data_IF_808210264319
#
_entry.id   IF_808210264319
#
_cell.length_a   1.000
_cell.length_b   1.000
_cell.length_c   1.000
_cell.angle_alpha   90.00
_cell.angle_beta   90.00
_cell.angle_gamma   90.00
#
_symmetry.space_group_name_H-M   'P 1'
#
loop_
_entity.id
_entity.type
_entity.pdbx_description
1 polymer ?
#
# COMPACT_ATOMS: atom_id res chain seq x y z
N UNK A 1 -7.83 6.11 -19.63
CA UNK A 1 -7.13 6.36 -18.95
C UNK A 1 -7.85 7.56 -18.44
N UNK A 2 -7.36 7.78 -16.51
CA UNK A 2 -8.11 9.28 -15.86
C UNK A 2 -6.91 10.72 -16.78
N UNK A 3 -7.21 11.09 -16.79
CA UNK A 3 -6.47 12.56 -16.53
C UNK A 3 -6.51 13.75 -15.89
N UNK A 4 -5.68 13.62 -14.85
CA UNK A 4 -6.11 15.06 -13.95
C UNK A 4 -5.60 16.09 -14.49
N UNK A 5 -6.61 17.01 -13.64
CA UNK A 5 -6.68 18.47 -14.01
C UNK A 5 -5.39 19.23 -13.71
N UNK A 6 -4.32 18.32 -13.08
CA UNK A 6 -2.57 19.09 -13.05
C UNK A 6 -1.83 18.52 -12.13
N UNK A 7 -0.61 18.44 -12.06
CA UNK A 7 0.46 17.86 -11.29
C UNK A 7 0.24 17.80 -10.07
N UNK A 8 -0.22 18.62 -9.41
CA UNK A 8 -0.54 18.39 -8.14
C UNK A 8 -1.23 17.34 -7.62
N UNK A 9 -0.67 16.30 -6.72
CA UNK A 9 -0.59 15.41 -6.19
C UNK A 9 -0.58 14.99 -4.48
N UNK A 10 -1.29 14.44 -4.28
CA UNK A 10 -1.45 13.67 -2.53
C UNK A 10 -1.35 12.52 -2.43
N UNK A 11 -0.17 11.91 -2.63
CA UNK A 11 0.25 10.90 -2.59
C UNK A 11 -0.58 10.35 -0.48
N UNK A 12 -0.87 8.82 -0.82
CA UNK A 12 -1.25 7.94 0.79
C UNK A 12 -0.44 8.29 1.72
N UNK A 13 -1.83 8.82 2.85
CA UNK A 13 -1.37 9.88 4.17
C UNK A 13 -2.36 9.71 5.10
N UNK A 14 -1.70 8.78 5.87
CA UNK A 14 -2.63 7.94 7.24
C UNK A 14 -2.67 9.29 8.24
N UNK A 15 -4.52 9.00 8.53
CA UNK A 15 -4.66 9.95 9.25
C UNK A 15 -5.48 9.63 10.84
N UNK A 16 -5.24 8.04 10.53
CA UNK A 16 -6.31 7.39 11.42
C UNK A 16 -8.24 7.98 11.79
N UNK A 17 -8.70 8.15 10.61
CA UNK A 17 -9.70 8.32 10.78
C UNK A 17 -10.76 7.73 10.02
N UNK A 18 -10.01 6.82 8.78
CA UNK A 18 -11.03 5.93 7.93
C UNK A 18 -11.70 4.83 8.34
N UNK A 19 -11.31 4.30 9.26
CA UNK A 19 -12.38 3.54 10.06
C UNK A 19 -13.57 3.88 10.91
N UNK A 20 -13.18 4.80 11.98
CA UNK A 20 -14.07 5.42 13.05
C UNK A 20 -14.51 6.55 12.53
N UNK A 21 -14.05 7.34 11.16
CA UNK A 21 -14.77 8.70 11.45
C UNK A 21 -14.66 8.88 9.78
N UNK A 22 -14.84 8.63 8.99
CA UNK A 22 -14.75 8.20 7.29
C UNK A 22 -15.49 9.63 6.94
N UNK A 23 -16.51 10.52 7.58
CA UNK A 23 -16.90 11.48 7.49
C UNK A 23 -15.91 12.50 7.55
N UNK A 24 -15.07 12.87 8.58
CA UNK A 24 -13.81 13.48 8.86
C UNK A 24 -12.73 13.20 7.92
N UNK A 25 -12.22 12.12 7.44
CA UNK A 25 -11.47 12.06 6.61
C UNK A 25 -11.86 12.51 4.89
N UNK A 26 -13.15 12.64 4.44
CA UNK A 26 -13.82 12.52 3.63
C UNK A 26 -14.09 14.70 3.01
N UNK A 27 -14.17 14.92 4.49
CA UNK A 27 -13.60 16.45 4.73
C UNK A 27 -12.42 16.72 4.48
N UNK A 28 -11.83 16.25 5.15
CA UNK A 28 -10.16 16.93 5.19
C UNK A 28 -9.73 16.58 3.50
N UNK A 29 -9.98 15.10 3.00
CA UNK A 29 -9.63 15.31 1.48
C UNK A 29 -10.24 16.13 0.72
N UNK A 30 -11.60 16.41 0.94
CA UNK A 30 -12.74 17.57 0.08
C UNK A 30 -12.13 18.71 0.12
N UNK A 31 -10.80 19.39 1.51
CA UNK A 31 -10.69 20.36 1.71
C UNK A 31 -9.55 20.76 0.56
N UNK A 32 -8.48 19.78 0.27
CA UNK A 32 -7.51 19.90 -0.74
C UNK A 32 -8.04 19.65 -2.20
N UNK A 33 -8.89 18.99 -2.47
CA UNK A 33 -9.66 19.25 -3.74
C UNK A 33 -10.31 20.32 -4.11
N UNK A 34 -10.57 21.05 -2.91
CA UNK A 34 -11.29 22.59 -3.25
C UNK A 34 -10.16 23.39 -3.36
N UNK A 35 -9.28 23.42 -2.87
CA UNK A 35 -8.05 24.07 -2.74
C UNK A 35 -7.11 23.29 -4.39
N UNK A 36 -7.64 22.99 -4.76
CA UNK A 36 -7.06 22.96 -6.39
C UNK A 36 -6.29 21.11 -6.55
N UNK A 37 -6.12 20.44 -5.97
CA UNK A 37 -5.12 19.47 -5.56
C UNK A 37 -5.75 18.51 -7.40
N UNK A 38 -5.26 17.72 -8.35
CA UNK A 38 -5.52 17.32 -9.03
C UNK A 38 -5.52 16.28 -8.56
N UNK A 39 -5.28 15.45 -8.00
CA UNK A 39 -5.59 13.92 -7.07
C UNK A 39 -5.27 13.65 -5.81
N UNK A 40 -6.18 13.29 -5.08
CA UNK A 40 -6.42 13.58 -3.58
C UNK A 40 -6.38 11.61 -3.28
N UNK A 41 -5.60 10.97 -2.42
CA UNK A 41 -5.63 9.68 -1.89
C UNK A 41 -6.31 9.63 -0.66
N UNK A 42 -6.73 8.06 -0.30
CA UNK A 42 -7.43 7.82 1.08
C UNK A 42 -5.17 7.93 1.73
N UNK A 43 -5.93 7.16 2.92
CA UNK A 43 -4.93 6.33 3.96
C UNK A 43 -4.66 4.92 3.00
N UNK A 44 -3.77 4.33 3.57
CA UNK A 44 -3.84 2.70 3.43
C UNK A 44 -5.17 2.17 3.45
N UNK A 45 -5.87 1.31 3.19
CA UNK A 45 -6.57 0.48 3.34
C UNK A 45 -6.48 -1.01 3.55
N UNK A 46 -6.91 -1.71 4.25
CA UNK A 46 -6.55 -2.83 4.97
C UNK A 46 -7.73 -3.50 3.43
N UNK A 47 -7.01 -4.34 3.19
CA UNK A 47 -8.04 -5.59 1.90
C UNK A 47 -8.31 -6.54 2.34
N UNK A 48 -8.34 -7.13 4.02
CA UNK A 48 -8.79 -8.24 4.28
C UNK A 48 -8.98 -8.43 6.30
N UNK A 49 -9.87 -8.65 6.75
CA UNK A 49 -9.31 -8.29 8.32
C UNK A 49 -8.87 -9.37 9.01
N UNK A 50 -7.81 -10.29 8.01
CA UNK A 50 -7.11 -11.01 8.57
C UNK A 50 -5.47 -10.09 8.28
N UNK A 51 -5.67 -8.86 8.50
CA UNK A 51 -5.14 -7.40 8.10
C UNK A 51 -5.18 -6.16 8.95
N UNK A 52 -5.75 -6.47 10.03
CA UNK A 52 -5.97 -5.45 10.59
C UNK A 52 -5.84 -4.76 11.74
N UNK A 53 -5.37 -3.17 11.90
CA UNK A 53 -4.34 -2.64 12.71
C UNK A 53 -4.89 -1.52 13.00
N UNK A 54 -5.99 -2.18 14.04
CA UNK A 54 -7.22 -1.84 15.00
C UNK A 54 -6.99 -0.68 15.78
N UNK A 55 -5.12 -0.90 16.83
CA UNK A 55 -4.64 0.37 17.51
C UNK A 55 -5.07 1.50 16.84
N UNK A 56 -4.63 1.66 15.33
CA UNK A 56 -4.39 3.28 14.42
C UNK A 56 -5.69 3.43 13.70
N UNK A 57 -6.62 2.67 13.71
CA UNK A 57 -8.42 3.09 13.26
C UNK A 57 -8.43 3.34 11.92
N UNK A 58 -7.08 2.86 11.14
CA UNK A 58 -7.06 3.04 9.28
C UNK A 58 -8.09 2.49 8.75
N UNK A 59 -8.31 3.26 7.42
CA UNK A 59 -9.17 2.83 6.57
C UNK A 59 -9.53 1.24 6.58
N UNK A 60 -10.47 0.56 6.14
CA UNK A 60 -11.03 -0.80 5.60
C UNK A 60 -11.34 -0.70 3.95
N UNK A 61 -11.14 -2.13 3.87
CA UNK A 61 -12.01 -2.08 2.15
C UNK A 61 -12.62 -3.84 1.99
N UNK A 62 -12.83 -4.20 2.97
CA UNK A 62 -13.24 -5.37 3.33
C UNK A 62 -14.46 -5.92 2.38
N UNK A 63 -15.58 -5.07 3.06
CA UNK A 63 -17.17 -5.14 2.85
C UNK A 63 -18.12 -4.07 2.28
N UNK A 64 -19.29 -4.05 2.04
CA UNK A 64 -19.96 -3.19 1.56
C UNK A 64 -20.40 -1.92 2.07
N UNK A 65 -20.18 -2.11 3.99
CA UNK A 65 -19.94 -0.80 4.27
C UNK A 65 -19.02 -0.11 4.05
N UNK A 66 -17.68 -0.77 4.22
CA UNK A 66 -16.53 0.22 3.67
C UNK A 66 -16.66 0.89 2.26
N UNK A 67 -17.03 0.64 1.37
CA UNK A 67 -17.59 0.92 0.12
C UNK A 67 -18.66 1.88 0.11
N UNK A 68 -19.27 1.93 0.96
CA UNK A 68 -20.57 3.38 1.29
C UNK A 68 -19.65 4.38 1.93
N UNK A 69 -18.75 3.67 2.96
CA UNK A 69 -17.62 5.00 3.37
C UNK A 69 -16.74 5.66 2.29
N UNK A 70 -16.62 5.07 1.76
CA UNK A 70 -15.48 5.75 0.71
C UNK A 70 -16.31 6.35 -0.25
N UNK A 71 -17.23 5.71 -0.61
CA UNK A 71 -18.22 6.67 -1.64
C UNK A 71 -18.33 8.31 -1.08
N UNK A 72 -18.37 8.53 0.10
CA UNK A 72 -18.85 9.83 0.85
C UNK A 72 -17.56 10.19 0.16
N UNK A 73 -16.38 9.94 -0.14
CA UNK A 73 -14.82 10.65 -0.17
C UNK A 73 -15.01 11.18 -1.61
N UNK A 74 -15.24 10.00 -2.28
CA UNK A 74 -14.86 10.36 -3.98
C UNK A 74 -15.94 10.52 -4.42
N UNK A 75 -16.76 11.04 -4.35
CA UNK A 75 -18.16 12.05 -4.40
C UNK A 75 -18.15 13.29 -4.25
N UNK A 76 -16.99 13.75 -3.05
CA UNK A 76 -16.45 15.22 -2.68
C UNK A 76 -15.78 15.47 -3.10
N UNK A 77 -14.35 14.90 -3.85
CA UNK A 77 -13.39 14.57 -4.69
C UNK A 77 -13.67 14.91 -5.64
N UNK A 78 -14.92 14.55 -6.96
CA UNK A 78 -15.17 14.56 -7.79
C UNK A 78 -15.86 16.07 -8.00
N UNK A 79 -16.70 16.46 -7.33
CA UNK A 79 -17.15 17.65 -7.31
C UNK A 79 -16.28 18.77 -7.87
N UNK A 80 -14.90 18.48 -7.56
CA UNK A 80 -14.31 19.48 -7.24
C UNK A 80 -13.22 19.18 -8.87
N UNK A 81 -13.03 18.08 -9.81
CA UNK A 81 -12.62 17.55 -10.76
C UNK A 81 -11.23 17.03 -10.42
N UNK A 82 -11.45 16.37 -9.09
CA UNK A 82 -10.16 16.21 -8.55
C UNK A 82 -10.07 13.98 -8.38
N UNK A 83 -9.11 13.51 -8.94
CA UNK A 83 -9.37 12.30 -8.83
C UNK A 83 -8.78 11.70 -7.61
N UNK A 84 -9.66 10.17 -7.16
CA UNK A 84 -9.65 10.12 -6.13
C UNK A 84 -8.86 8.75 -6.32
N UNK A 85 -8.00 8.62 -5.09
CA UNK A 85 -6.93 6.94 -5.02
C UNK A 85 -7.42 6.59 -4.04
N UNK A 86 -7.09 5.24 -3.81
CA UNK A 86 -6.93 4.61 -2.76
C UNK A 86 -5.42 3.43 -2.87
N UNK A 87 -5.29 2.92 -1.03
CA UNK A 87 -4.01 2.31 -1.20
C UNK A 87 -4.02 1.05 -0.82
N UNK A 88 -4.37 0.09 -1.26
CA UNK A 88 -4.57 -1.24 -0.77
C UNK A 88 -3.40 -2.07 0.03
N UNK A 89 -3.56 -2.26 0.77
CA UNK A 89 -2.86 -2.74 2.14
C UNK A 89 -2.73 -4.43 2.93
N UNK A 90 -1.45 -5.08 2.56
CA UNK A 90 -1.69 -6.09 3.54
C UNK A 90 -0.76 -5.84 4.86
N UNK A 91 -0.74 -6.04 6.07
CA UNK A 91 0.54 -5.62 6.58
C UNK A 91 1.73 -6.46 7.06
N UNK A 92 1.43 -7.72 6.52
CA UNK A 92 2.18 -8.90 6.84
C UNK A 92 2.57 -9.12 8.37
N UNK A 93 3.86 -9.50 8.92
CA UNK A 93 4.33 -9.47 9.98
C UNK A 93 4.17 -8.14 11.12
N UNK A 94 3.29 -6.89 10.50
CA UNK A 94 3.13 -5.39 11.03
C UNK A 94 1.90 -5.55 11.43
N UNK A 95 0.59 -6.31 11.23
CA UNK A 95 -0.35 -6.17 11.47
C UNK A 95 -0.54 -6.99 12.89
N UNK A 96 -1.80 -5.85 13.88
CA UNK A 96 -1.62 -5.95 15.35
C UNK A 96 -3.00 -7.81 15.21
N UNK A 97 -3.59 -7.33 14.39
CA UNK A 97 -5.18 -8.58 14.47
C UNK A 97 -5.74 -8.82 15.70
N UNK A 98 -6.02 -7.46 16.81
CA UNK A 98 -6.70 -7.38 17.48
C UNK A 98 -8.09 -7.67 17.92
N UNK A 99 -8.67 -7.42 16.65
CA UNK A 99 -9.78 -7.36 16.59
C UNK A 99 -10.41 -8.99 16.08
N UNK A 100 -9.79 -9.19 15.20
CA UNK A 100 -10.01 -10.80 14.39
C UNK A 100 -9.55 -11.70 15.07
N UNK A 101 -7.98 -11.57 15.73
CA UNK A 101 -7.45 -12.54 16.80
C UNK A 101 -6.76 -13.47 15.70
N UNK A 102 -6.70 -13.19 14.76
CA UNK A 102 -6.16 -14.11 13.57
C UNK A 102 -4.00 -13.93 13.75
N UNK A 103 -3.83 -15.29 13.08
CA UNK A 103 -2.35 -15.27 12.94
C UNK A 103 -2.01 -14.59 11.31
N UNK A 104 -0.98 -13.64 11.68
CA UNK A 104 -0.73 -12.98 10.16
C UNK A 104 0.42 -13.29 9.53
N UNK A 105 0.34 -13.51 8.04
CA UNK A 105 0.92 -14.02 7.60
C UNK A 105 2.05 -13.29 6.83
N UNK A 106 3.09 -13.37 6.65
CA UNK A 106 4.21 -12.94 5.75
C UNK A 106 5.41 -13.88 4.94
N UNK A 107 6.26 -13.12 4.36
CA UNK A 107 7.35 -13.82 3.76
C UNK A 107 8.17 -14.97 4.71
N UNK A 108 8.23 -15.42 6.03
CA UNK A 108 8.66 -15.82 7.15
C UNK A 108 7.98 -16.04 8.29
N UNK A 109 8.47 -16.99 9.35
CA UNK A 109 7.46 -16.48 10.77
C UNK A 109 8.86 -16.34 11.25
N UNK A 110 8.35 -14.52 11.71
CA UNK A 110 9.11 -13.79 12.45
C UNK A 110 8.37 -13.17 13.66
N UNK A 111 9.00 -12.47 14.66
CA UNK A 111 8.54 -11.47 15.33
C UNK A 111 7.79 -9.99 15.19
N UNK A 112 6.85 -9.65 15.51
CA UNK A 112 6.30 -8.51 14.85
C UNK A 112 8.17 -6.99 14.98
N UNK A 113 8.29 -6.07 14.20
CA UNK A 113 8.97 -5.73 14.63
C UNK A 113 9.58 -4.47 15.11
N UNK A 114 8.18 -4.09 15.33
CA UNK A 114 7.65 -3.19 16.30
C UNK A 114 8.05 -3.38 17.75
N UNK A 115 8.43 -4.81 18.36
CA UNK A 115 8.51 -5.21 19.47
C UNK A 115 7.31 -5.63 20.10
N UNK A 116 6.16 -6.04 19.17
CA UNK A 116 4.47 -6.26 19.75
C UNK A 116 4.59 -7.72 20.23
N UNK A 117 3.96 -8.22 21.27
CA UNK A 117 3.81 -9.80 20.99
C UNK A 117 3.26 -10.41 20.01
N UNK A 118 3.52 -10.09 18.79
CA UNK A 118 3.27 -10.68 17.95
C UNK A 118 4.27 -11.66 17.09
N UNK A 119 3.52 -13.04 16.51
CA UNK A 119 4.50 -13.28 15.49
C UNK A 119 3.91 -13.58 14.16
N UNK A 120 4.15 -13.63 12.98
CA UNK A 120 3.68 -13.98 11.91
C UNK A 120 3.86 -14.98 11.47
N UNK A 121 2.91 -16.09 10.57
CA UNK A 121 3.53 -17.17 10.29
C UNK A 121 4.04 -17.26 8.68
N UNK A 122 4.60 -17.95 8.16
CA UNK A 122 5.29 -18.30 6.84
C UNK A 122 4.13 -18.24 5.84
N UNK A 123 3.78 -17.83 4.59
CA UNK A 123 2.81 -17.91 3.84
C UNK A 123 3.47 -19.23 3.06
N UNK A 124 1.70 -19.61 3.31
CA UNK A 124 1.75 -21.14 2.12
C UNK A 124 1.02 -21.02 0.40
N UNK A 125 1.31 -22.10 0.33
CA UNK A 125 0.96 -22.19 -1.77
C UNK A 125 -0.63 -21.39 -1.62
N UNK A 126 -1.73 -21.75 -0.73
CA UNK A 126 -3.21 -21.19 -0.57
C UNK A 126 -3.02 -20.21 -0.04
N UNK A 127 -1.95 -19.28 0.79
CA UNK A 127 -2.22 -17.76 0.90
C UNK A 127 -1.69 -17.18 0.00
N UNK A 128 -1.01 -17.49 -1.08
CA UNK A 128 -0.63 -16.17 -2.27
C UNK A 128 -1.65 -16.35 -3.25
N UNK A 129 -2.29 -17.47 -3.06
CA UNK A 129 -4.11 -17.53 -3.87
C UNK A 129 -5.34 -16.38 -3.30
N UNK A 130 -5.20 -17.04 -2.09
CA UNK A 130 -5.96 -16.34 -0.96
C UNK A 130 -5.49 -14.53 -0.99
N UNK A 131 -4.37 -14.47 -0.82
CA UNK A 131 -3.90 -12.67 -0.91
C UNK A 131 -4.44 -12.39 -2.49
N UNK A 132 -3.97 -12.61 -3.80
CA UNK A 132 -4.20 -12.06 -4.71
C UNK A 132 -6.18 -12.25 -5.24
N UNK A 133 -6.72 -13.24 -4.50
CA UNK A 133 -8.39 -12.91 -4.33
C UNK A 133 -8.71 -11.59 -3.63
N UNK A 134 -8.16 -11.46 -2.42
CA UNK A 134 -8.68 -10.19 -1.87
C UNK A 134 -8.14 -8.84 -2.18
N UNK A 135 -6.56 -8.77 -3.18
CA UNK A 135 -6.77 -7.73 -4.18
C UNK A 135 -7.35 -7.51 -4.74
N UNK A 136 -7.69 -8.75 -5.37
CA UNK A 136 -8.65 -8.24 -6.67
C UNK A 136 -10.49 -8.17 -5.92
N UNK A 137 -11.25 -8.62 -5.03
CA UNK A 137 -11.95 -7.98 -4.37
C UNK A 137 -12.44 -7.26 -3.87
N UNK A 138 -10.80 -6.11 -3.39
CA UNK A 138 -10.38 -4.63 -2.87
C UNK A 138 -10.34 -3.97 -4.09
N UNK A 139 -9.94 -4.50 -4.82
CA UNK A 139 -10.00 -3.61 -6.25
C UNK A 139 -11.29 -3.55 -6.98
N UNK A 140 -12.36 -4.63 -6.59
CA UNK A 140 -13.35 -4.41 -7.21
C UNK A 140 -14.69 -3.07 -6.32
N UNK A 141 -14.07 -3.80 -5.57
CA UNK A 141 -15.11 -2.03 -4.02
C UNK A 141 -14.36 -1.58 -4.30
N UNK A 142 -12.89 -1.10 -5.00
CA UNK A 142 -12.28 -0.15 -4.99
C UNK A 142 -13.49 1.11 -5.91
N UNK A 143 -13.51 0.18 -7.02
CA UNK A 143 -14.24 0.93 -8.26
C UNK A 143 -15.49 1.10 -7.94
N UNK A 144 -16.14 0.05 -7.40
CA UNK A 144 -17.57 0.32 -6.68
C UNK A 144 -17.69 1.50 -6.15
N UNK A 145 -16.91 1.83 -5.33
CA UNK A 145 -16.64 3.65 -4.30
C UNK A 145 -16.63 4.51 -5.14
N UNK A 146 -15.90 4.20 -6.33
CA UNK A 146 -16.11 5.54 -7.20
C UNK A 146 -14.41 6.04 -7.36
N UNK A 147 -12.93 5.46 -6.86
CA UNK A 147 -11.96 5.23 -7.07
C UNK A 147 -11.10 5.53 -8.43
N UNK A 148 -10.33 6.64 -8.85
CA UNK A 148 -9.94 6.80 -10.36
C UNK A 148 -8.27 5.77 -10.49
N UNK A 149 -7.86 5.61 -9.20
CA UNK A 149 -6.20 4.87 -8.92
C UNK A 149 -6.94 4.09 -7.72
N UNK A 150 -6.21 3.12 -8.26
CA UNK A 150 -5.80 1.59 -6.95
C UNK A 150 -4.01 1.17 -6.83
N UNK A 151 -3.51 1.19 -5.44
CA UNK A 151 -2.33 1.01 -5.56
C UNK A 151 -1.88 -0.17 -4.74
N UNK A 152 -0.87 -0.58 -5.22
CA UNK A 152 -0.27 -2.04 -4.11
C UNK A 152 0.90 -1.26 -3.60
N UNK A 153 0.92 -1.70 -2.22
CA UNK A 153 1.40 -1.04 -1.14
C UNK A 153 2.68 -1.61 -0.95
N UNK A 154 3.79 -1.50 -1.19
CA UNK A 154 5.11 -2.24 -1.54
C UNK A 154 6.77 -1.59 -0.87
N UNK A 155 6.07 -1.16 0.35
CA UNK A 155 7.01 -0.10 1.08
C UNK A 155 6.75 -0.53 2.89
N UNK A 156 7.38 0.40 3.36
CA UNK A 156 7.47 0.13 5.10
C UNK A 156 7.55 -1.00 5.80
N UNK A 157 8.30 -1.68 5.05
CA UNK A 157 7.86 -3.34 6.09
C UNK A 157 7.05 -4.09 5.76
N UNK A 158 6.03 -3.41 4.75
CA UNK A 158 4.69 -4.39 5.06
C UNK A 158 4.97 -5.68 3.81
N UNK A 159 4.25 -6.38 3.60
CA UNK A 159 4.40 -7.77 2.97
C UNK A 159 4.78 -7.51 1.73
N UNK A 160 4.12 -6.89 0.42
CA UNK A 160 4.75 -7.34 -0.49
C UNK A 160 6.45 -6.70 -0.42
N UNK A 161 6.23 -5.71 0.47
CA UNK A 161 8.50 -4.91 0.62
C UNK A 161 9.15 -5.93 1.43
N UNK A 162 8.70 -6.95 1.74
CA UNK A 162 9.18 -8.00 2.81
C UNK A 162 9.48 -8.95 1.90
N UNK A 163 8.84 -9.27 0.62
CA UNK A 163 9.40 -10.13 -0.40
C UNK A 163 10.29 -9.54 -1.21
N UNK A 164 10.71 -7.98 -1.24
CA UNK A 164 11.34 -7.70 -2.02
C UNK A 164 13.00 -8.18 -1.52
N UNK A 165 12.92 -7.56 0.05
CA UNK A 165 14.26 -7.41 0.90
C UNK A 165 15.02 -8.86 0.92
N UNK A 166 16.32 -9.07 0.39
CA UNK A 166 17.02 -10.05 0.57
C UNK A 166 17.57 -10.34 2.07
N UNK A 167 17.43 -9.91 2.80
CA UNK A 167 17.53 -10.08 4.36
C UNK A 167 16.78 -10.22 4.91
N UNK A 168 15.24 -10.05 4.81
CA UNK A 168 14.16 -10.50 5.32
C UNK A 168 13.67 -11.70 4.45
N UNK A 169 14.13 -12.07 2.76
CA UNK A 169 13.53 -12.75 2.41
C UNK A 169 13.93 -14.22 2.46
N UNK A 170 13.99 -15.22 3.03
CA UNK A 170 14.71 -16.62 3.74
C UNK A 170 13.92 -17.82 2.83
N UNK A 171 13.13 -17.48 2.06
CA UNK A 171 12.53 -18.61 0.79
C UNK A 171 13.34 -19.12 -0.11
N UNK A 172 13.36 -20.25 -0.50
CA UNK A 172 13.75 -21.62 -1.02
C UNK A 172 12.83 -21.93 -2.17
N UNK A 173 11.72 -21.35 -2.72
CA UNK A 173 10.67 -21.29 -3.23
C UNK A 173 10.63 -20.85 -4.51
N UNK A 174 9.95 -20.45 -5.14
CA UNK A 174 9.74 -20.03 -6.60
C UNK A 174 9.66 -18.17 -6.26
N UNK A 175 9.02 -17.98 -4.72
CA UNK A 175 9.12 -16.48 -4.56
C UNK A 175 10.29 -15.95 -3.04
N UNK A 176 11.40 -17.09 -3.69
CA UNK A 176 12.49 -16.30 -2.83
C UNK A 176 14.08 -16.81 -3.07
N UNK A 177 14.79 -16.35 -2.57
CA UNK A 177 16.30 -16.58 -3.56
C UNK A 177 16.76 -15.38 -4.67
N UNK A 178 16.39 -15.64 -5.81
CA UNK A 178 16.91 -14.71 -6.81
C UNK A 178 16.12 -13.60 -7.07
N UNK A 179 16.69 -12.05 -7.30
CA UNK A 179 15.57 -11.08 -7.39
C UNK A 179 14.66 -10.97 -8.29
N UNK A 180 14.49 -12.13 -9.29
CA UNK A 180 13.53 -12.37 -9.94
C UNK A 180 12.32 -13.06 -9.07
N UNK A 181 12.42 -14.12 -8.47
CA UNK A 181 11.76 -14.79 -7.59
C UNK A 181 11.08 -13.64 -6.31
N UNK A 182 11.94 -12.67 -6.09
CA UNK A 182 11.69 -11.49 -4.98
C UNK A 182 10.49 -10.79 -5.12
N UNK A 183 10.84 -10.52 -6.54
CA UNK A 183 10.14 -10.00 -7.76
C UNK A 183 8.34 -10.81 -7.96
N UNK A 184 8.03 -11.48 -7.67
CA UNK A 184 7.30 -12.39 -8.63
C UNK A 184 5.93 -11.74 -7.96
N UNK A 185 5.86 -11.83 -6.27
CA UNK A 185 4.77 -11.33 -5.78
C UNK A 185 4.01 -10.20 -6.56
N UNK A 186 5.30 -9.33 -6.33
CA UNK A 186 4.17 -7.90 -6.66
C UNK A 186 4.06 -7.52 -7.92
N UNK A 187 4.70 -7.91 -9.12
CA UNK A 187 4.49 -8.42 -9.91
C UNK A 187 3.13 -9.01 -10.02
N UNK A 188 2.69 -10.04 -10.25
CA UNK A 188 1.76 -10.93 -9.80
C UNK A 188 0.38 -10.07 -9.64
N UNK A 189 0.59 -9.43 -8.04
CA UNK A 189 -0.53 -7.95 -7.22
C UNK A 189 -0.49 -7.38 -8.53
N UNK A 190 0.37 -6.12 -9.31
CA UNK A 190 -0.04 -5.52 -10.23
C UNK A 190 -0.85 -5.84 -11.18
N UNK A 191 -0.28 -7.61 -12.06
CA UNK A 191 -0.62 -7.56 -12.95
C UNK A 191 -2.64 -8.33 -12.49
N UNK A 192 -3.15 -8.58 -11.28
CA UNK A 192 -4.18 -9.34 -10.34
C UNK A 192 -4.86 -7.41 -10.75
N UNK A 193 -4.43 -6.21 -10.12
CA UNK A 193 -4.98 -5.02 -10.10
C UNK A 193 -4.86 -4.75 -11.35
N UNK A 194 -4.42 -4.64 -12.81
CA UNK A 194 -4.46 -4.22 -13.85
C UNK A 194 -5.56 -4.64 -14.81
N UNK A 195 -5.57 -6.40 -14.51
CA UNK A 195 -6.64 -7.37 -15.19
C UNK A 195 -8.07 -6.92 -14.45
N UNK A 196 -8.09 -6.34 -13.13
CA UNK A 196 -9.54 -6.45 -12.72
C UNK A 196 -9.62 -4.74 -13.05
N UNK A 197 -9.27 -3.75 -12.84
CA UNK A 197 -9.79 -2.78 -13.34
C UNK A 197 -9.64 -2.55 -14.51
N UNK A 198 -8.93 -3.03 -15.59
CA UNK A 198 -8.83 -2.85 -16.76
C UNK A 198 -8.32 -0.94 -17.18
N UNK A 199 -9.23 -0.65 -17.97
CA UNK A 199 -8.92 0.87 -18.68
C UNK A 199 -9.79 2.16 -17.99
N UNK A 200 -10.53 1.14 -16.80
CA UNK A 200 -11.53 1.85 -16.05
C UNK A 200 -10.66 2.90 -14.99
N UNK A 201 -9.55 2.58 -14.52
CA UNK A 201 -9.04 2.91 -13.35
C UNK A 201 -7.44 2.79 -13.21
N UNK A 202 -6.33 3.81 -13.30
CA UNK A 202 -4.63 3.58 -13.20
C UNK A 202 -4.41 2.47 -11.77
N UNK A 203 -4.01 2.00 -12.28
CA UNK A 203 -2.54 0.86 -11.57
C UNK A 203 -1.36 2.34 -10.77
N UNK A 204 -1.30 2.02 -9.75
CA UNK A 204 -0.23 2.78 -8.78
C UNK A 204 0.64 1.88 -8.06
N UNK A 205 1.82 2.09 -7.70
CA UNK A 205 2.67 1.30 -6.53
C UNK A 205 3.63 2.40 -5.92
N UNK A 206 3.33 2.56 -4.87
CA UNK A 206 3.80 3.13 -3.30
C UNK A 206 5.08 1.74 -3.33
N UNK A 207 6.25 2.44 -3.81
CA UNK A 207 7.47 1.95 -3.43
C UNK A 207 8.54 2.12 -3.19
N UNK A 208 9.55 1.08 -2.09
CA UNK A 208 10.86 1.82 -1.68
C UNK A 208 12.15 0.89 -2.24
N UNK A 209 12.34 1.29 -3.33
CA UNK A 209 13.89 0.82 -3.81
C UNK A 209 14.81 -0.17 -3.00
N UNK A 210 15.32 0.67 -1.59
CA UNK A 210 16.71 0.39 -1.04
C UNK A 210 16.43 1.32 0.77
N UNK A 211 15.65 1.21 1.31
CA UNK A 211 15.00 1.96 2.47
C UNK A 211 16.78 1.83 3.50
N UNK A 212 17.49 1.10 3.52
CA UNK A 212 18.79 1.29 4.20
C UNK A 212 19.83 1.85 3.52
N UNK A 213 19.95 2.37 1.86
CA UNK A 213 20.79 2.80 1.44
C UNK A 213 20.26 4.54 1.13
N UNK A 214 19.08 4.22 1.21
CA UNK A 214 18.78 5.78 0.87
C UNK A 214 18.26 6.69 2.65
N UNK A 215 18.40 6.00 3.44
CA UNK A 215 18.21 6.30 4.85
C UNK A 215 19.95 6.84 4.98
N UNK A 216 20.89 6.15 4.24
CA UNK A 216 22.24 6.98 4.71
C UNK A 216 22.95 7.79 3.79
N UNK A 217 21.96 8.44 2.91
CA UNK A 217 21.89 9.13 1.54
C UNK A 217 23.29 8.36 0.77
N UNK A 218 23.27 7.07 0.44
CA UNK A 218 23.88 6.40 -0.44
C UNK A 218 23.42 6.04 -1.48
N UNK A 219 23.82 5.78 -2.72
CA UNK A 219 23.05 5.52 -3.83
C UNK A 219 22.59 4.00 -3.68
N UNK A 220 21.56 3.76 -4.31
CA UNK A 220 20.60 2.44 -3.99
C UNK A 220 21.71 1.71 -5.31
N UNK A 221 21.43 -0.19 -4.37
CA UNK A 221 22.25 -1.02 -4.77
C UNK A 221 22.10 -1.43 -6.19
N UNK A 222 22.91 -2.13 -6.73
CA UNK A 222 22.42 -2.72 -8.35
C UNK A 222 21.47 -3.67 -7.94
N UNK A 223 21.53 -4.59 -6.82
CA UNK A 223 20.22 -5.38 -6.36
C UNK A 223 18.93 -5.20 -6.93
N UNK A 224 18.87 -3.78 -5.70
CA UNK A 224 17.42 -2.96 -5.67
C UNK A 224 16.73 -1.95 -7.35
N UNK A 225 18.25 -2.24 -8.24
CA UNK A 225 17.89 -1.46 -9.75
C UNK A 225 17.56 -2.49 -10.46
N UNK A 226 18.15 -3.69 -10.16
CA UNK A 226 17.53 -5.02 -11.14
C UNK A 226 16.40 -5.56 -10.22
N UNK A 227 16.06 -5.18 -8.98
CA UNK A 227 14.47 -5.59 -8.55
C UNK A 227 13.67 -4.74 -9.63
N UNK A 228 13.81 -3.46 -9.34
CA UNK A 228 12.74 -2.00 -10.01
C UNK A 228 12.75 -2.23 -11.34
N UNK A 229 13.80 -3.28 -12.16
CA UNK A 229 13.51 -3.68 -13.43
C UNK A 229 12.82 -4.37 -13.69
N UNK A 230 12.40 -5.50 -12.99
CA UNK A 230 11.69 -6.70 -13.08
C UNK A 230 10.22 -5.93 -13.19
N UNK A 231 9.88 -5.09 -13.21
CA UNK A 231 8.50 -4.11 -12.75
C UNK A 231 8.42 -2.94 -13.07
N UNK A 232 9.14 -2.23 -13.42
CA UNK A 232 9.29 -0.76 -13.96
C UNK A 232 8.25 -0.22 -14.40
N UNK A 233 7.96 -1.33 -15.89
CA UNK A 233 6.55 -1.20 -17.05
C UNK A 233 5.49 -1.31 -16.63
N UNK A 234 5.12 -2.00 -15.85
CA UNK A 234 4.04 -2.96 -15.30
C UNK A 234 2.79 -1.68 -14.53
N UNK A 235 2.97 -1.13 -13.63
CA UNK A 235 2.14 0.02 -13.26
C UNK A 235 2.03 1.12 -14.36
N UNK A 236 0.75 2.26 -13.86
CA UNK A 236 0.51 3.22 -14.89
C UNK A 236 1.49 4.47 -13.96
N UNK A 237 1.58 4.28 -12.45
CA UNK A 237 2.63 5.38 -11.89
C UNK A 237 3.40 4.57 -10.62
N UNK A 238 4.74 5.27 -10.29
CA UNK A 238 5.44 4.73 -8.95
C UNK A 238 5.46 6.09 -8.36
N UNK A 239 5.23 5.59 -7.08
CA UNK A 239 5.24 6.98 -6.11
C UNK A 239 6.22 6.45 -5.12
N UNK A 240 7.36 6.89 -5.58
CA UNK A 240 8.91 6.46 -4.92
C UNK A 240 8.77 6.99 -3.43
N UNK A 241 8.79 6.21 -2.36
CA UNK A 241 9.36 6.94 -1.14
C UNK A 241 10.66 6.34 -0.72
N UNK A 242 11.58 7.24 0.18
CA UNK A 242 12.77 7.32 1.00
C UNK A 242 12.48 7.09 2.14
N UNK A 243 11.63 7.20 2.39
CA UNK A 243 11.48 7.31 4.10
C UNK A 243 11.36 5.83 4.50
N UNK A 244 11.33 5.61 5.69
CA UNK A 244 11.37 4.24 6.73
C UNK A 244 10.78 4.49 7.86
N UNK A 245 9.37 3.65 8.38
CA UNK A 245 9.12 3.84 10.02
C UNK A 245 10.29 3.32 11.09
N UNK A 246 10.99 2.70 10.45
CA UNK A 246 11.69 2.13 11.64
C UNK A 246 12.54 3.06 12.35
N UNK A 247 12.67 4.41 11.82
CA UNK A 247 13.38 5.34 12.42
C UNK A 247 12.63 6.48 12.67
N UNK A 248 12.29 6.81 13.92
CA UNK A 248 11.80 8.06 14.46
C UNK A 248 12.35 9.17 13.54
N UNK A 249 13.71 9.00 13.09
CA UNK A 249 14.95 10.21 12.37
C UNK A 249 14.22 9.39 10.59
N UNK A 250 13.69 9.11 10.34
CA UNK A 250 13.65 8.61 8.73
C UNK A 250 12.77 9.37 8.11
N UNK A 251 11.28 9.60 8.71
CA UNK A 251 10.30 10.55 8.61
C UNK A 251 10.72 12.05 8.96
N UNK A 252 11.95 12.22 9.94
CA UNK A 252 12.07 14.21 10.39
C UNK A 252 13.13 14.17 9.83
N UNK A 253 13.89 13.17 9.20
CA UNK A 253 15.16 13.99 8.39
C UNK A 253 15.28 15.14 7.38
N UNK A 254 14.27 14.46 6.47
CA UNK A 254 13.94 15.20 5.47
C UNK A 254 13.33 17.02 5.94
N UNK A 255 13.11 16.94 7.43
CA UNK A 255 12.38 17.87 7.69
C UNK A 255 13.57 18.97 8.47
N UNK A 256 14.44 18.64 8.57
CA UNK A 256 15.74 18.94 9.39
C UNK A 256 16.56 19.76 8.53
N UNK A 257 16.72 18.56 7.47
CA UNK A 257 17.76 19.26 6.19
C UNK A 257 17.53 20.37 5.91
N UNK A 258 16.31 20.97 5.63
CA UNK A 258 16.08 21.71 3.89
C UNK A 258 15.26 22.92 5.16
N UNK A 259 15.83 23.49 5.89
CA UNK A 259 15.28 24.61 6.99
C UNK A 259 16.30 25.13 7.01
#
# INVERSE_FOLDING_TARGET
>A
PATSKNRFYQVPHCTGMGWQRPNMLAEMRAMKAEGGWGVVNTEYCSIHPSSDDLLHSYASLWDQSDVRAHRIMTDKLHKHNTLAGVELWYSGANASNLYTREVPFDVNSRPNWKGLPYQSRKMDKQDFRDLRQWFKDAALRAKEAGFDIVYAYATHHYLLNNFQRSDINDRNDEYGGSVQNRARLLREIIEVLKDTVGETMAVAVRFSPDDDQIKDNKPVTDEAQEFFSQVSELPDLWDVTAANWDVELGTSRFINEGA
#
